data_IF_718011501893
#
_entry.id   IF_718011501893
#
_cell.length_a   1.000
_cell.length_b   1.000
_cell.length_c   1.000
_cell.angle_alpha   90.00
_cell.angle_beta   90.00
_cell.angle_gamma   90.00
#
_symmetry.space_group_name_H-M   'P 1'
#
loop_
_entity.id
_entity.type
_entity.pdbx_description
1 polymer ?
#
# COMPACT_ATOMS: atom_id res chain seq x y z
N UNK A 1 -28.66 0.75 -21.64
CA UNK A 1 -27.57 0.72 -21.17
C UNK A 1 -26.49 0.18 -20.89
N UNK A 2 -24.99 0.59 -21.73
CA UNK A 2 -24.00 -0.10 -22.32
C UNK A 2 -23.09 0.53 -22.19
N UNK A 3 -22.21 0.21 -21.10
CA UNK A 3 -21.27 1.45 -20.71
C UNK A 3 -20.26 1.34 -19.87
N UNK A 4 -20.41 0.17 -18.80
CA UNK A 4 -19.42 -0.57 -17.55
C UNK A 4 -18.40 -1.58 -18.83
N UNK A 5 -17.45 -0.75 -19.10
CA UNK A 5 -15.68 -1.29 -19.64
C UNK A 5 -15.15 -2.21 -18.25
N UNK A 6 -15.50 -3.29 -18.38
CA UNK A 6 -14.70 -4.13 -17.27
C UNK A 6 -13.71 -4.33 -18.04
N UNK A 7 -12.43 -3.91 -17.14
CA UNK A 7 -11.00 -4.05 -17.12
C UNK A 7 -11.09 -5.83 -17.10
N UNK A 8 -10.21 -6.34 -17.99
CA UNK A 8 -10.03 -7.88 -18.08
C UNK A 8 -8.69 -8.17 -17.13
N UNK A 9 -9.03 -8.85 -16.17
CA UNK A 9 -7.60 -9.36 -15.31
C UNK A 9 -6.48 -9.13 -15.66
N UNK A 10 -5.28 -8.39 -14.66
CA UNK A 10 -4.05 -8.30 -14.34
C UNK A 10 -3.34 -9.16 -13.72
N UNK A 11 -4.00 -10.11 -12.80
CA UNK A 11 -2.93 -11.26 -12.06
C UNK A 11 -3.46 -12.61 -12.36
N UNK A 12 -2.73 -13.77 -12.50
CA UNK A 12 -2.62 -14.60 -13.47
C UNK A 12 -3.16 -15.66 -11.67
N UNK A 13 -3.55 -16.67 -11.70
CA UNK A 13 -4.27 -17.52 -10.91
C UNK A 13 -3.43 -18.35 -10.15
N UNK A 14 -1.80 -18.32 -10.56
CA UNK A 14 -0.37 -19.03 -10.08
C UNK A 14 -0.14 -17.62 -9.19
N UNK A 15 0.22 -16.77 -9.95
CA UNK A 15 0.84 -15.36 -8.60
C UNK A 15 -0.84 -14.94 -7.85
N UNK A 16 -1.52 -14.81 -7.98
CA UNK A 16 -2.74 -15.26 -6.57
C UNK A 16 -2.42 -16.02 -5.75
N UNK A 17 -2.52 -17.42 -5.98
CA UNK A 17 -2.21 -18.31 -5.20
C UNK A 17 -1.33 -18.28 -4.33
N UNK A 18 0.20 -17.66 -4.70
CA UNK A 18 1.18 -17.54 -4.06
C UNK A 18 1.21 -16.58 -3.07
N UNK A 19 0.59 -15.08 -3.84
CA UNK A 19 0.08 -14.22 -2.67
C UNK A 19 -0.77 -14.65 -1.63
N UNK A 20 -1.85 -15.68 -1.85
CA UNK A 20 -2.54 -16.08 -0.82
C UNK A 20 -1.93 -17.11 0.33
N UNK A 21 -0.82 -17.89 -0.25
CA UNK A 21 -0.13 -18.45 0.52
C UNK A 21 0.59 -17.95 1.61
N UNK A 22 1.29 -16.79 0.84
CA UNK A 22 2.25 -16.04 1.85
C UNK A 22 1.30 -15.14 3.02
N UNK A 23 0.14 -15.14 2.71
CA UNK A 23 -1.09 -14.01 3.94
C UNK A 23 -1.45 -15.25 4.37
N UNK A 24 -1.85 -16.31 4.36
CA UNK A 24 -2.31 -17.91 4.62
C UNK A 24 -0.97 -17.88 6.21
N UNK A 25 0.02 -18.27 5.43
CA UNK A 25 1.43 -18.54 5.80
C UNK A 25 1.59 -17.87 7.81
N UNK A 26 1.75 -16.22 6.63
CA UNK A 26 2.25 -15.44 7.76
C UNK A 26 0.70 -15.29 9.47
N UNK A 27 -0.57 -15.26 8.56
CA UNK A 27 -1.38 -15.48 9.76
C UNK A 27 -1.32 -16.66 10.91
N UNK A 28 -1.63 -18.12 10.39
CA UNK A 28 -0.73 -19.28 11.07
C UNK A 28 -0.02 -19.00 11.51
N UNK A 29 1.16 -18.48 11.50
CA UNK A 29 2.77 -18.34 11.58
C UNK A 29 2.07 -17.67 13.39
N UNK A 30 1.74 -16.23 12.72
CA UNK A 30 1.67 -15.34 14.24
C UNK A 30 0.46 -15.88 14.90
N UNK A 31 -0.56 -16.43 14.57
CA UNK A 31 -1.76 -17.42 15.64
C UNK A 31 -0.85 -18.61 16.34
N UNK A 32 -0.12 -19.39 15.91
CA UNK A 32 0.43 -20.26 16.65
C UNK A 32 1.49 -19.77 17.22
N UNK A 33 2.23 -18.73 17.55
CA UNK A 33 3.10 -18.40 17.85
C UNK A 33 2.62 -17.81 19.18
N UNK A 34 0.90 -17.11 18.87
CA UNK A 34 0.12 -16.00 20.20
C UNK A 34 -0.05 -18.03 20.96
N UNK A 35 -0.19 -18.74 20.52
CA UNK A 35 -0.83 -19.93 21.50
C UNK A 35 0.10 -20.14 22.12
N UNK A 36 1.01 -21.09 21.51
CA UNK A 36 2.49 -21.04 22.36
C UNK A 36 2.82 -20.34 23.99
N UNK A 37 2.94 -18.91 23.24
CA UNK A 37 3.17 -17.77 24.83
C UNK A 37 1.72 -17.65 25.21
N UNK A 38 0.98 -18.11 24.92
CA UNK A 38 0.25 -18.31 26.15
C UNK A 38 0.15 -19.34 27.32
N UNK A 39 0.55 -20.63 27.17
CA UNK A 39 0.88 -21.76 27.17
C UNK A 39 1.93 -22.33 27.65
N UNK A 40 3.16 -21.59 27.37
CA UNK A 40 4.54 -21.58 27.71
C UNK A 40 5.38 -20.99 27.71
N UNK A 41 5.96 -20.19 28.97
CA UNK A 41 6.41 -18.90 28.63
C UNK A 41 8.12 -18.60 28.11
N UNK A 42 8.17 -19.94 27.58
CA UNK A 42 9.52 -19.55 26.63
C UNK A 42 9.89 -20.57 25.83
N UNK A 43 8.80 -20.97 25.19
CA UNK A 43 8.90 -22.31 23.85
C UNK A 43 9.19 -21.21 21.88
N UNK A 44 10.04 -22.10 21.86
CA UNK A 44 10.19 -21.34 20.02
C UNK A 44 8.94 -21.70 19.58
N UNK A 45 8.43 -21.13 18.63
CA UNK A 45 7.66 -22.34 17.54
C UNK A 45 8.81 -22.49 16.14
N UNK A 46 9.28 -23.87 16.58
CA UNK A 46 10.07 -24.35 15.31
C UNK A 46 10.18 -24.68 14.37
N UNK A 47 8.69 -25.39 13.97
CA UNK A 47 8.53 -25.62 12.74
C UNK A 47 6.59 -25.42 12.65
N UNK A 48 6.34 -24.79 11.19
CA UNK A 48 4.68 -24.52 10.86
C UNK A 48 4.48 -25.15 9.24
N UNK A 49 4.06 -26.56 9.22
CA UNK A 49 3.99 -27.54 8.21
C UNK A 49 2.34 -26.95 7.75
N UNK A 50 1.97 -26.66 6.91
CA UNK A 50 0.99 -25.96 6.05
C UNK A 50 0.64 -26.64 4.74
N UNK A 51 -0.42 -27.93 4.59
CA UNK A 51 -0.66 -28.26 4.12
C UNK A 51 -2.08 -28.00 3.10
N UNK A 52 -2.35 -27.78 1.99
CA UNK A 52 -3.50 -27.05 0.95
C UNK A 52 -3.76 -28.75 0.64
N UNK A 53 -5.21 -28.66 0.58
CA UNK A 53 -6.08 -29.62 0.22
C UNK A 53 -7.13 -29.78 -0.66
N UNK A 54 -7.77 -30.03 -2.20
CA UNK A 54 -8.60 -29.35 -2.71
C UNK A 54 -8.56 -28.56 -3.35
N UNK A 55 -7.40 -27.37 -3.78
CA UNK A 55 -7.78 -26.56 -3.83
C UNK A 55 -8.15 -25.76 -5.41
N UNK A 56 -9.39 -25.00 -5.36
CA UNK A 56 -9.96 -24.48 -6.48
C UNK A 56 -9.77 -22.80 -6.44
N UNK A 57 -9.63 -23.00 -7.70
CA UNK A 57 -10.34 -21.05 -8.42
C UNK A 57 -11.47 -20.65 -8.45
N UNK A 58 -11.62 -19.48 -8.29
CA UNK A 58 -12.80 -18.60 -8.34
C UNK A 58 -12.63 -17.34 -8.41
N UNK A 59 -13.51 -16.87 -10.07
CA UNK A 59 -13.36 -15.69 -10.47
C UNK A 59 -14.16 -14.76 -9.48
N UNK A 60 -13.76 -13.89 -8.82
CA UNK A 60 -14.29 -12.98 -7.97
C UNK A 60 -14.38 -11.51 -9.00
N UNK A 61 -15.34 -10.38 -8.97
CA UNK A 61 -16.08 -9.44 -9.27
C UNK A 61 -15.71 -8.41 -8.08
N UNK A 62 -14.63 -7.72 -8.17
CA UNK A 62 -14.09 -6.51 -7.03
C UNK A 62 -14.73 -5.53 -7.83
N UNK A 63 -15.58 -4.50 -6.68
CA UNK A 63 -16.28 -3.11 -6.91
C UNK A 63 -15.16 -2.30 -7.34
N UNK A 64 -14.58 -1.84 -8.12
CA UNK A 64 -13.91 -0.69 -8.25
C UNK A 64 -14.03 0.36 -9.21
N UNK A 65 -13.85 1.34 -9.29
CA UNK A 65 -14.91 2.49 -10.16
C UNK A 65 -13.23 3.39 -10.52
N UNK A 66 -12.57 3.10 -11.86
CA UNK A 66 -12.09 3.93 -12.55
C UNK A 66 -12.07 5.28 -12.87
N UNK A 67 -11.39 5.99 -13.03
CA UNK A 67 -11.95 7.75 -14.32
C UNK A 67 -10.74 7.86 -14.43
N UNK A 68 -10.62 9.03 -15.69
CA UNK A 68 -9.56 9.93 -15.75
C UNK A 68 -10.08 11.41 -16.08
N UNK A 69 -9.34 11.78 -15.68
CA UNK A 69 -9.10 13.29 -15.92
C UNK A 69 -7.46 14.24 -16.24
N UNK A 70 -8.22 15.02 -17.02
CA UNK A 70 -6.93 15.62 -18.05
C UNK A 70 -6.43 16.80 -17.43
N UNK A 71 -5.07 17.13 -16.92
CA UNK A 71 -4.68 18.43 -16.32
C UNK A 71 -2.71 18.88 -16.95
N UNK A 72 -3.21 20.27 -17.34
CA UNK A 72 -2.05 20.52 -18.43
C UNK A 72 -1.75 19.60 -19.49
N UNK A 73 -2.57 19.21 -20.51
CA UNK A 73 -1.90 17.95 -21.21
C UNK A 73 -1.85 16.79 -21.25
N UNK A 74 -1.97 16.76 -19.52
CA UNK A 74 -1.50 14.60 -19.19
C UNK A 74 -2.57 14.54 -18.36
N UNK A 75 -2.96 12.77 -18.77
CA UNK A 75 -3.98 12.20 -18.44
C UNK A 75 -4.08 12.15 -16.70
N UNK A 76 -4.41 11.54 -15.97
CA UNK A 76 -4.44 11.59 -14.40
C UNK A 76 -5.34 10.17 -14.36
N UNK A 77 -4.89 9.24 -14.24
CA UNK A 77 -5.98 7.99 -13.58
C UNK A 77 -6.00 7.88 -12.13
N UNK A 78 -7.29 7.64 -12.02
CA UNK A 78 -7.37 7.60 -10.37
C UNK A 78 -8.53 6.16 -10.35
N UNK A 79 -8.65 5.66 -9.18
CA UNK A 79 -9.09 4.31 -9.22
C UNK A 79 -9.46 4.73 -7.53
N UNK A 80 -11.19 3.82 -7.60
CA UNK A 80 -11.52 3.74 -6.23
C UNK A 80 -12.01 2.43 -5.95
N UNK A 81 -11.48 1.97 -4.43
CA UNK A 81 -12.13 1.04 -4.07
C UNK A 81 -13.78 0.98 -3.61
N UNK A 82 -14.65 -0.18 -3.79
CA UNK A 82 -15.99 0.04 -3.89
C UNK A 82 -16.43 -0.62 -2.14
N UNK A 83 -15.53 -0.85 -2.10
CA UNK A 83 -15.88 -1.50 -0.76
C UNK A 83 -15.60 -0.59 0.41
N UNK A 84 -14.25 0.35 0.24
CA UNK A 84 -13.69 0.73 1.41
C UNK A 84 -13.51 1.96 0.93
N UNK A 85 -14.11 2.69 -0.42
CA UNK A 85 -14.11 3.91 -0.29
C UNK A 85 -12.63 4.70 -0.71
N UNK A 86 -11.27 3.71 -0.22
CA UNK A 86 -10.27 4.22 -0.23
C UNK A 86 -9.86 4.52 -2.25
N UNK A 87 -9.65 5.84 -2.26
CA UNK A 87 -8.97 6.50 -3.40
C UNK A 87 -7.89 5.88 -3.46
N UNK A 88 -6.74 5.41 -4.92
CA UNK A 88 -5.59 5.33 -5.67
C UNK A 88 -5.29 6.04 -6.60
N UNK A 89 -4.53 6.64 -7.02
CA UNK A 89 -3.77 7.17 -8.41
C UNK A 89 -3.10 8.30 -8.07
N UNK A 90 -2.84 8.49 -9.42
CA UNK A 90 -1.46 9.99 -9.93
C UNK A 90 -2.43 11.43 -9.96
N UNK A 91 -1.78 12.05 -8.99
CA UNK A 91 -2.55 13.80 -8.66
C UNK A 91 -1.65 14.66 -9.24
N UNK A 92 -2.05 16.01 -9.76
CA UNK A 92 -0.84 16.70 -10.51
C UNK A 92 -0.26 17.18 -9.16
N UNK A 93 0.63 17.66 -9.28
CA UNK A 93 1.66 18.65 -8.01
C UNK A 93 1.93 19.43 -8.29
N UNK A 94 1.73 20.83 -7.83
CA UNK A 94 1.81 22.19 -7.90
C UNK A 94 3.40 22.60 -8.07
N UNK A 95 4.46 22.95 -9.09
CA UNK A 95 5.70 23.14 -9.14
C UNK A 95 5.61 24.69 -7.86
N UNK A 96 4.82 25.37 -7.73
CA UNK A 96 5.24 26.62 -7.20
C UNK A 96 5.03 26.25 -5.46
N UNK A 97 3.81 24.92 -4.92
CA UNK A 97 3.90 24.94 -3.66
C UNK A 97 5.37 24.09 -3.65
N UNK A 98 5.90 23.50 -4.08
CA UNK A 98 7.01 22.62 -4.27
C UNK A 98 8.08 23.42 -3.76
N UNK A 99 8.19 24.50 -4.67
CA UNK A 99 9.41 25.70 -5.10
C UNK A 99 8.99 26.24 -3.71
N UNK A 100 8.07 26.99 -3.01
CA UNK A 100 7.73 27.51 -2.11
C UNK A 100 8.60 26.93 -0.65
N UNK A 101 7.96 25.42 -0.80
CA UNK A 101 8.02 24.72 0.57
C UNK A 101 9.55 24.60 0.33
N UNK A 102 10.72 24.24 -0.54
CA UNK A 102 11.86 24.32 -0.31
C UNK A 102 12.82 25.72 0.18
N UNK A 103 12.43 26.64 -0.61
CA UNK A 103 12.73 28.26 -0.22
C UNK A 103 12.57 28.09 1.11
N UNK A 104 11.20 27.75 1.55
CA UNK A 104 11.06 28.38 3.63
C UNK A 104 11.95 27.53 4.20
N UNK A 105 12.18 26.25 3.65
CA UNK A 105 13.15 25.33 4.16
C UNK A 105 14.20 25.57 4.69
N UNK A 106 14.91 26.57 3.27
CA UNK A 106 16.24 26.60 3.21
C UNK A 106 16.44 27.99 3.71
N UNK A 107 15.44 28.88 4.07
CA UNK A 107 15.93 30.28 4.97
C UNK A 107 15.93 29.47 5.85
N UNK A 108 14.60 28.69 6.68
CA UNK A 108 14.82 28.08 8.41
C UNK A 108 16.00 28.00 8.46
N UNK A 109 16.73 26.53 7.15
CA UNK A 109 17.89 25.96 7.76
C UNK A 109 19.17 27.32 7.73
N UNK A 110 19.12 28.22 6.83
CA UNK A 110 20.03 29.62 6.96
C UNK A 110 20.40 30.57 8.34
N UNK A 111 18.94 30.65 9.01
CA UNK A 111 18.50 31.33 10.36
C UNK A 111 19.01 30.27 11.17
N UNK A 112 19.01 29.23 11.43
CA UNK A 112 18.85 28.28 12.35
C UNK A 112 20.86 28.40 12.20
N UNK A 113 21.43 28.32 11.30
CA UNK A 113 23.43 28.03 11.10
C UNK A 113 23.91 29.29 11.51
N UNK A 114 22.81 30.60 11.57
CA UNK A 114 23.56 31.54 11.90
C UNK A 114 23.19 31.85 13.18
N UNK A 115 22.11 31.78 13.86
CA UNK A 115 21.84 31.60 15.17
C UNK A 115 22.83 30.40 15.98
N UNK A 116 23.65 29.63 15.58
CA UNK A 116 24.57 28.75 16.10
C UNK A 116 25.26 29.21 16.07
N UNK A 117 25.92 29.88 14.97
CA UNK A 117 27.38 30.34 14.95
C UNK A 117 27.28 31.89 15.78
N UNK A 118 26.65 32.24 15.95
CA UNK A 118 26.38 33.42 16.51
C UNK A 118 26.38 32.96 18.10
N UNK A 119 25.79 32.56 18.55
CA UNK A 119 26.39 31.75 19.78
C UNK A 119 27.73 30.76 20.16
N UNK A 120 28.37 31.06 19.16
CA UNK A 120 29.67 30.07 19.68
C UNK A 120 30.98 31.74 19.60
N UNK A 121 30.45 32.94 19.69
CA UNK A 121 31.31 33.46 19.99
C UNK A 121 31.16 34.61 21.14
#
# INVERSE_FOLDING_TARGET
MSGFYAEIYKIKADEGFASAQSVIRNRLYTLAKQDILRSYDRENLHNVRIEYKNVTYKHVMLPVWSSVYSYAGKLYHYFVNGETGTVSGKRPYSAVKIGLAITAGLILLTVILLALNGQRV
#
